data_IF_694229729413
#
_entry.id   IF_694229729413
#
_cell.length_a   1.000
_cell.length_b   1.000
_cell.length_c   1.000
_cell.angle_alpha   90.00
_cell.angle_beta   90.00
_cell.angle_gamma   90.00
#
_symmetry.space_group_name_H-M   'P 1'
#
loop_
_entity.id
_entity.type
_entity.pdbx_description
1 polymer ?
#
# COMPACT_ATOMS: atom_id res chain seq x y z
N UNK A 1 -23.61 -21.15 0.60
CA UNK A 1 -22.22 -21.32 -0.33
C UNK A 1 -22.38 -20.44 -1.30
N UNK A 2 -22.50 -18.33 -1.30
CA UNK A 2 -22.11 -17.80 -2.61
C UNK A 2 -21.34 -18.46 -3.11
N UNK A 3 -21.46 -18.50 -4.39
CA UNK A 3 -20.88 -19.00 -5.80
C UNK A 3 -19.62 -17.81 -6.07
N UNK A 4 -18.36 -17.27 -5.52
CA UNK A 4 -17.40 -16.07 -5.54
C UNK A 4 -16.67 -17.20 -7.16
N UNK A 5 -17.22 -15.61 -7.94
CA UNK A 5 -16.52 -16.03 -9.51
C UNK A 5 -15.45 -15.71 -9.53
N UNK A 6 -14.23 -16.45 -9.62
CA UNK A 6 -12.59 -16.30 -9.50
C UNK A 6 -12.40 -15.68 -10.95
N UNK A 7 -11.79 -14.53 -11.37
CA UNK A 7 -11.43 -13.86 -12.10
C UNK A 7 -10.24 -15.05 -13.07
N UNK A 8 -10.51 -15.06 -14.54
CA UNK A 8 -9.79 -15.24 -14.66
C UNK A 8 -8.48 -14.78 -15.20
N UNK A 9 -7.85 -13.63 -14.97
CA UNK A 9 -6.86 -13.63 -15.18
C UNK A 9 -6.75 -11.64 -14.47
N UNK A 10 -5.60 -12.33 -13.28
CA UNK A 10 -5.02 -11.87 -12.31
C UNK A 10 -4.01 -10.91 -12.64
N UNK A 11 -3.95 -10.32 -13.65
CA UNK A 11 -2.96 -9.03 -14.60
C UNK A 11 -3.88 -7.62 -14.89
N UNK A 12 -5.04 -8.11 -14.80
CA UNK A 12 -6.28 -7.45 -14.91
C UNK A 12 -6.91 -7.08 -13.77
N UNK A 13 -7.24 -7.81 -12.71
CA UNK A 13 -7.89 -8.43 -11.45
C UNK A 13 -6.59 -8.07 -10.46
N UNK A 14 -5.66 -7.01 -10.63
CA UNK A 14 -4.70 -6.77 -9.46
C UNK A 14 -5.69 -6.36 -8.34
N UNK A 15 -5.50 -7.39 -6.84
CA UNK A 15 -6.08 -6.57 -5.62
C UNK A 15 -7.60 -7.58 -5.92
N UNK A 16 -7.98 -8.42 -6.44
CA UNK A 16 -9.08 -9.26 -6.27
C UNK A 16 -9.01 -9.84 -4.89
N UNK A 17 -7.73 -10.14 -4.71
CA UNK A 17 -7.46 -11.16 -3.12
C UNK A 17 -7.82 -10.49 -1.70
N UNK A 18 -7.38 -9.13 -1.93
CA UNK A 18 -7.69 -8.14 -0.96
C UNK A 18 -9.04 -7.85 -0.89
N UNK A 19 -9.88 -7.36 -1.91
CA UNK A 19 -10.92 -7.17 -1.96
C UNK A 19 -12.18 -8.15 -1.57
N UNK A 20 -11.64 -9.43 -1.96
CA UNK A 20 -12.61 -10.37 -1.31
C UNK A 20 -12.53 -10.69 0.25
N UNK A 21 -11.00 -10.02 0.97
CA UNK A 21 -11.09 -10.53 1.88
C UNK A 21 -11.80 -9.22 2.51
N UNK A 22 -11.64 -7.97 2.57
CA UNK A 22 -12.45 -6.84 3.07
C UNK A 22 -13.84 -6.77 3.15
N UNK A 23 -14.28 -7.77 1.70
CA UNK A 23 -15.91 -7.98 1.91
C UNK A 23 -16.30 -8.71 2.54
N UNK A 24 -15.60 -9.62 2.94
CA UNK A 24 -15.74 -10.94 3.69
C UNK A 24 -16.06 -10.74 5.44
N UNK A 25 -15.03 -9.69 5.60
CA UNK A 25 -14.59 -8.80 7.15
C UNK A 25 -15.33 -7.30 6.90
N UNK A 26 -16.19 -7.21 5.92
CA UNK A 26 -17.14 -6.12 5.96
C UNK A 26 -16.15 -4.59 6.55
N UNK A 27 -15.18 -4.66 5.75
CA UNK A 27 -14.76 -3.34 5.61
C UNK A 27 -15.42 -2.73 4.97
N UNK A 28 -15.46 -0.96 4.92
CA UNK A 28 -16.23 0.09 4.83
C UNK A 28 -15.33 0.87 3.95
N UNK A 29 -14.23 1.18 3.94
CA UNK A 29 -13.42 2.08 3.26
C UNK A 29 -13.63 2.29 1.80
N UNK A 30 -13.79 1.43 1.15
CA UNK A 30 -13.45 1.16 -0.39
C UNK A 30 -12.44 1.96 -0.93
N UNK A 31 -12.19 2.91 -1.65
CA UNK A 31 -11.23 3.73 -2.29
C UNK A 31 -11.09 4.96 -1.62
N UNK A 32 -12.23 5.49 -0.61
CA UNK A 32 -11.70 6.53 0.18
C UNK A 32 -10.29 6.32 1.46
N UNK A 33 -9.49 7.71 1.57
CA UNK A 33 -8.64 8.11 2.34
C UNK A 33 -8.53 7.50 3.82
N UNK A 34 -9.70 6.36 3.89
CA UNK A 34 -10.14 6.30 5.40
C UNK A 34 -9.39 4.65 5.58
N UNK A 35 -8.94 4.35 6.79
CA UNK A 35 -8.64 2.91 7.12
C UNK A 35 -9.71 1.67 6.74
N UNK A 36 -9.89 0.92 6.23
CA UNK A 36 -10.56 -0.48 6.11
C UNK A 36 -11.78 -0.59 7.30
N UNK A 37 -11.25 -0.50 8.24
CA UNK A 37 -11.94 -0.46 9.56
C UNK A 37 -12.54 1.12 10.77
N UNK A 38 -12.58 1.71 10.32
CA UNK A 38 -12.69 3.10 10.76
C UNK A 38 -12.64 3.02 12.14
N UNK A 39 -13.89 2.37 12.66
CA UNK A 39 -13.89 2.18 13.87
C UNK A 39 -13.30 1.71 15.05
N UNK A 40 -12.33 0.59 14.39
CA UNK A 40 -11.41 0.00 14.98
C UNK A 40 -9.60 0.67 14.93
N UNK A 41 -9.96 1.81 13.64
CA UNK A 41 -8.46 2.48 13.49
C UNK A 41 -7.94 1.14 12.75
N UNK A 42 -8.14 0.21 11.85
CA UNK A 42 -7.56 -0.77 11.51
C UNK A 42 -7.51 -0.60 9.62
N UNK A 43 -6.46 -0.44 9.41
CA UNK A 43 -6.25 -0.80 7.74
C UNK A 43 -5.97 -2.36 7.58
N UNK A 44 -6.61 -2.82 6.51
CA UNK A 44 -6.20 -4.14 6.18
C UNK A 44 -5.59 -4.55 4.74
N UNK A 45 -4.62 -5.40 4.78
CA UNK A 45 -3.25 -5.70 3.70
C UNK A 45 -3.33 -7.16 3.63
N UNK A 46 -3.52 -7.40 2.50
CA UNK A 46 -2.86 -8.89 2.05
C UNK A 46 -1.23 -8.63 2.11
N UNK A 47 -0.85 -9.32 2.37
CA UNK A 47 0.82 -9.95 1.83
C UNK A 47 1.10 -11.25 1.21
N UNK A 48 1.46 -11.49 -0.14
CA UNK A 48 1.64 -12.23 -0.76
C UNK A 48 3.00 -13.13 -0.01
N UNK A 49 3.02 -14.28 0.01
CA UNK A 49 4.07 -14.94 0.35
C UNK A 49 4.51 -16.38 -0.07
N UNK A 50 5.87 -16.43 -0.36
CA UNK A 50 5.99 -17.83 -0.36
C UNK A 50 5.93 -19.13 0.75
N UNK A 51 6.49 -20.33 0.40
CA UNK A 51 6.62 -21.56 1.09
C UNK A 51 7.23 -21.61 2.31
N UNK A 52 8.08 -20.16 2.79
CA UNK A 52 8.79 -20.05 3.95
C UNK A 52 8.38 -18.68 4.74
N UNK A 53 7.16 -18.42 4.35
CA UNK A 53 6.62 -17.05 4.70
C UNK A 53 7.07 -15.28 4.73
N UNK A 54 8.09 -15.71 3.54
CA UNK A 54 8.78 -14.60 2.58
C UNK A 54 8.49 -14.04 2.26
N UNK A 55 8.19 -12.75 2.87
CA UNK A 55 6.88 -11.30 1.40
C UNK A 55 7.77 -12.01 0.09
N UNK A 56 6.84 -11.78 -1.11
CA UNK A 56 7.06 -11.65 -2.41
C UNK A 56 7.54 -10.35 -2.86
N UNK A 57 6.22 -9.70 -2.38
CA UNK A 57 6.78 -8.24 -2.91
C UNK A 57 6.17 -6.66 -2.10
N UNK A 58 6.40 -5.97 -2.20
CA UNK A 58 6.51 -4.58 -1.40
C UNK A 58 4.60 -4.60 -1.45
N UNK A 59 4.24 -3.92 -0.33
CA UNK A 59 2.55 -3.50 -0.36
C UNK A 59 2.55 -2.15 -0.60
N UNK A 60 1.63 -2.18 -1.74
CA UNK A 60 0.97 -0.53 -1.45
C UNK A 60 0.13 0.04 -0.51
N UNK A 61 0.48 1.03 0.01
CA UNK A 61 0.46 1.75 1.48
C UNK A 61 -1.41 2.73 0.38
N UNK A 62 -0.63 3.88 0.13
CA UNK A 62 -1.70 4.55 -0.43
C UNK A 62 -0.74 5.08 -1.61
N UNK A 63 -2.06 6.30 -1.90
CA UNK A 63 -1.21 7.16 -3.29
C UNK A 63 -0.66 8.85 -2.40
N UNK A 64 0.05 9.13 -2.74
CA UNK A 64 1.12 10.88 -2.45
C UNK A 64 0.28 11.66 -3.57
N UNK A 65 0.14 12.86 -3.25
CA UNK A 65 0.00 14.01 -3.67
C UNK A 65 1.08 14.16 -4.20
N UNK A 66 1.25 14.80 -5.58
CA UNK A 66 2.36 15.74 -5.93
C UNK A 66 2.45 16.96 -6.38
N UNK A 67 1.30 17.69 -5.76
CA UNK A 67 1.36 19.12 -5.92
C UNK A 67 0.07 19.38 -4.78
N UNK A 68 0.08 20.99 -3.95
CA UNK A 68 -0.73 21.25 -3.25
C UNK A 68 -0.20 20.25 -1.75
N UNK A 69 1.41 20.01 -1.50
CA UNK A 69 1.94 19.57 -0.27
C UNK A 69 2.23 20.67 0.41
N UNK A 70 2.30 21.62 0.45
CA UNK A 70 2.72 22.45 1.55
C UNK A 70 2.06 22.38 2.88
N UNK A 71 3.09 22.57 3.85
CA UNK A 71 2.26 22.25 5.18
C UNK A 71 1.63 20.81 5.82
N UNK A 72 1.79 19.63 4.84
CA UNK A 72 1.99 18.65 5.05
C UNK A 72 2.89 18.31 6.22
N UNK A 73 2.19 17.36 7.06
CA UNK A 73 3.32 16.98 8.30
C UNK A 73 3.07 15.07 8.08
N UNK A 74 3.88 14.97 8.47
CA UNK A 74 3.89 13.59 9.25
C UNK A 74 2.70 12.33 9.82
N UNK A 75 2.35 13.73 10.89
CA UNK A 75 1.43 13.08 11.82
C UNK A 75 -0.23 13.33 11.30
N UNK A 76 -0.30 13.82 10.56
CA UNK A 76 -1.54 13.99 9.17
C UNK A 76 -1.44 13.59 8.38
N UNK A 77 -0.47 12.68 7.80
CA UNK A 77 0.08 12.02 6.30
C UNK A 77 -0.97 10.87 6.30
N UNK A 78 -1.78 10.78 5.39
CA UNK A 78 -2.44 9.32 4.84
C UNK A 78 -1.49 8.31 5.16
N UNK A 79 -0.33 7.95 4.78
CA UNK A 79 0.61 7.31 4.65
C UNK A 79 0.46 6.85 6.65
N UNK A 80 0.83 7.67 7.48
CA UNK A 80 0.54 6.97 9.02
C UNK A 80 -0.60 6.79 9.09
N UNK A 81 -1.66 7.37 8.79
CA UNK A 81 -2.93 7.06 8.89
C UNK A 81 -3.00 5.32 8.66
N UNK A 82 -2.77 4.92 7.62
CA UNK A 82 -2.77 3.71 6.88
C UNK A 82 -2.02 2.36 7.74
N UNK A 83 -0.86 3.10 7.69
CA UNK A 83 0.72 2.43 8.78
C UNK A 83 0.23 1.91 10.35
N UNK A 84 -0.65 2.89 11.34
CA UNK A 84 -0.78 3.26 12.30
C UNK A 84 -1.09 1.86 12.74
N UNK A 85 -2.14 1.08 12.20
CA UNK A 85 -2.53 -0.30 12.93
C UNK A 85 -2.90 -1.06 11.57
N UNK A 86 -2.32 -2.48 11.36
CA UNK A 86 -2.83 -2.53 9.76
C UNK A 86 -2.90 -4.20 10.70
N UNK A 87 -4.30 -5.21 9.92
CA UNK A 87 -4.45 -6.11 9.73
C UNK A 87 -3.53 -6.89 8.32
N UNK A 88 -2.03 -8.00 8.83
CA UNK A 88 -1.72 -8.38 7.69
C UNK A 88 -2.60 -9.54 7.82
N UNK A 89 -3.07 -10.02 6.33
CA UNK A 89 -3.35 -11.43 6.00
C UNK A 89 -2.84 -12.30 5.13
N UNK A 90 -1.91 -12.99 5.34
CA UNK A 90 -0.51 -13.60 4.58
C UNK A 90 -1.19 -14.33 3.45
N UNK A 91 -1.34 -14.71 2.07
CA UNK A 91 -1.44 -15.79 1.09
C UNK A 91 -0.52 -15.96 0.74
N UNK A 92 -0.62 -17.07 0.58
CA UNK A 92 -0.21 -18.03 -0.59
C UNK A 92 -0.05 -17.34 -1.85
N UNK A 93 1.46 -16.64 -2.38
CA UNK A 93 1.55 -15.80 -3.35
C UNK A 93 2.51 -16.69 -4.64
N UNK A 94 2.41 -17.96 -4.38
CA UNK A 94 3.48 -18.50 -5.81
C UNK A 94 2.43 -18.60 -6.96
N UNK A 95 3.32 -18.45 -8.11
CA UNK A 95 2.32 -18.16 -9.20
C UNK A 95 1.63 -19.75 -9.66
N UNK A 96 2.59 -21.05 -9.38
CA UNK A 96 1.92 -22.31 -9.38
C UNK A 96 0.80 -22.88 -8.75
N UNK A 97 0.31 -22.17 -7.85
CA UNK A 97 -0.78 -22.17 -7.17
C UNK A 97 -2.05 -21.52 -7.57
N UNK A 98 -3.10 -22.12 -8.19
CA UNK A 98 -3.86 -21.83 -9.00
C UNK A 98 -4.82 -20.92 -7.34
N UNK A 99 -5.78 -19.97 -8.08
CA UNK A 99 -5.90 -18.67 -7.07
C UNK A 99 -7.15 -19.27 -5.97
N UNK A 100 -7.79 -20.27 -6.71
CA UNK A 100 -8.59 -20.86 -5.76
C UNK A 100 -8.18 -22.00 -4.47
N UNK A 101 -7.05 -22.44 -4.94
CA UNK A 101 -6.24 -23.27 -4.01
C UNK A 101 -5.09 -22.51 -3.16
N UNK A 102 -4.81 -21.16 -3.26
CA UNK A 102 -4.44 -20.57 -2.17
C UNK A 102 -4.83 -20.53 -0.89
N UNK A 103 -3.86 -20.94 -0.10
CA UNK A 103 -4.42 -20.54 1.38
C UNK A 103 -3.87 -19.37 2.34
N UNK A 104 -4.73 -19.25 3.15
CA UNK A 104 -4.58 -18.02 3.69
C UNK A 104 -3.32 -18.60 5.18
N UNK A 105 -2.87 -17.87 5.56
CA UNK A 105 -2.39 -18.01 6.99
C UNK A 105 -2.46 -17.44 7.96
N UNK A 106 -1.97 -17.16 9.17
CA UNK A 106 -2.89 -17.14 10.42
C UNK A 106 -2.48 -15.43 10.31
N UNK A 107 -3.51 -14.28 10.04
CA UNK A 107 -3.36 -13.16 10.38
C UNK A 107 -3.02 -12.60 11.63
N UNK A 108 -2.45 -11.17 11.92
CA UNK A 108 -1.69 -10.84 12.85
C UNK A 108 -1.79 -9.18 12.89
N UNK A 109 -2.06 -8.45 13.44
CA UNK A 109 -2.17 -7.23 13.98
C UNK A 109 -0.79 -6.93 14.19
N UNK A 110 -0.24 -5.51 13.07
CA UNK A 110 0.81 -5.02 13.19
C UNK A 110 0.47 -3.13 13.41
N UNK A 111 1.55 -2.82 14.58
CA UNK A 111 1.50 -1.57 14.72
C UNK A 111 2.97 -1.20 14.78
N UNK A 112 3.70 0.01 13.99
CA UNK A 112 4.79 0.52 14.19
C UNK A 112 5.18 0.64 15.61
N UNK A 113 6.39 -0.02 16.11
CA UNK A 113 6.39 0.34 17.09
C UNK A 113 7.74 1.85 17.26
N UNK A 114 8.80 2.79 18.42
CA UNK A 114 8.60 3.73 18.17
C UNK A 114 10.24 3.68 16.80
N UNK A 115 11.08 2.90 16.94
CA UNK A 115 11.81 2.86 15.43
C UNK A 115 11.54 2.77 14.49
N UNK A 116 10.59 1.82 14.29
CA UNK A 116 9.53 1.79 13.00
C UNK A 116 8.94 3.07 12.68
N UNK A 117 8.50 3.78 13.68
CA UNK A 117 7.87 5.19 13.34
C UNK A 117 8.61 6.21 12.36
N UNK A 118 9.90 6.13 13.85
CA UNK A 118 10.54 7.07 13.39
C UNK A 118 10.93 7.07 11.43
N UNK A 119 11.41 5.32 10.78
CA UNK A 119 12.23 5.16 10.51
C UNK A 119 11.17 5.29 8.64
N UNK A 120 9.86 4.91 9.51
CA UNK A 120 8.75 5.41 8.40
C UNK A 120 8.43 7.18 8.26
N UNK A 121 8.61 7.87 9.21
CA UNK A 121 8.53 9.13 9.64
C UNK A 121 9.53 9.74 8.36
N UNK A 122 11.07 9.42 8.62
CA UNK A 122 12.49 9.44 7.91
C UNK A 122 11.92 9.76 6.51
N UNK A 123 11.53 8.33 5.77
CA UNK A 123 11.95 8.01 4.42
C UNK A 123 10.49 8.82 3.99
N UNK A 124 9.10 9.18 4.84
CA UNK A 124 8.14 9.91 4.29
C UNK A 124 8.37 11.64 3.86
N UNK A 125 8.85 11.95 4.79
CA UNK A 125 9.91 13.56 5.22
C UNK A 125 10.94 13.85 3.87
N UNK A 126 12.06 12.67 3.76
CA UNK A 126 12.98 12.93 2.50
C UNK A 126 11.86 12.72 0.81
N UNK A 127 10.93 11.64 1.00
CA UNK A 127 10.42 11.64 -0.38
C UNK A 127 9.30 13.07 -0.40
N UNK A 128 8.48 13.56 0.87
CA UNK A 128 8.23 14.67 0.27
C UNK A 128 8.65 16.15 0.50
N UNK A 129 10.11 15.70 0.60
CA UNK A 129 11.24 17.18 0.64
C UNK A 129 11.19 17.07 -0.98
N UNK A 130 11.52 16.01 -1.72
CA UNK A 130 12.32 15.80 -3.23
C UNK A 130 11.09 16.39 -4.10
N UNK A 131 9.58 15.87 -3.47
CA UNK A 131 8.36 16.14 -4.46
C UNK A 131 8.13 17.90 -4.16
N UNK A 132 8.52 18.49 -3.31
CA UNK A 132 8.40 19.86 -2.97
C UNK A 132 9.56 20.82 -3.85
N UNK A 133 10.96 20.04 -3.99
CA UNK A 133 11.44 20.35 -4.73
C UNK A 133 11.63 20.53 -6.13
N UNK A 134 10.67 19.93 -6.60
CA UNK A 134 10.35 19.64 -8.01
C UNK A 134 11.27 18.32 -8.86
N UNK A 135 12.11 17.51 -7.93
CA UNK A 135 12.81 16.72 -7.53
C UNK A 135 12.26 14.76 -7.80
N UNK A 136 11.07 15.02 -8.50
CA UNK A 136 10.24 13.65 -8.50
C UNK A 136 10.51 12.67 -9.60
N UNK A 137 11.42 13.42 -10.61
CA UNK A 137 11.98 12.41 -11.56
C UNK A 137 13.38 12.04 -11.13
N UNK A 138 13.90 12.34 -10.12
CA UNK A 138 15.60 11.82 -9.51
C UNK A 138 14.99 10.40 -8.52
N UNK A 139 13.20 10.46 -7.98
CA UNK A 139 13.45 9.69 -7.72
C UNK A 139 13.46 8.21 -7.56
N UNK A 140 14.17 6.95 -7.09
CA UNK A 140 14.37 6.08 -7.44
C UNK A 140 14.32 5.05 -6.42
N UNK A 141 13.81 3.60 -6.57
CA UNK A 141 12.94 2.70 -5.64
C UNK A 141 14.51 2.24 -4.74
N UNK A 142 15.42 2.95 -4.39
CA UNK A 142 16.60 3.14 -3.43
C UNK A 142 16.44 4.64 -2.51
N UNK A 143 15.47 5.34 -2.92
CA UNK A 143 15.04 5.80 -1.81
C UNK A 143 14.16 5.66 -1.09
N UNK A 144 14.45 5.85 0.42
CA UNK A 144 13.94 5.28 1.53
C UNK A 144 14.64 3.93 2.16
N UNK A 145 14.75 3.52 3.18
CA UNK A 145 14.20 2.32 3.56
C UNK A 145 13.56 1.09 3.49
N UNK A 146 12.08 1.98 4.09
CA UNK A 146 10.87 1.12 4.77
C UNK A 146 10.09 1.80 3.71
N UNK A 147 9.85 2.95 2.72
CA UNK A 147 8.80 3.69 2.41
C UNK A 147 9.91 4.18 0.85
N UNK A 148 8.57 3.28 -0.20
CA UNK A 148 9.19 3.97 -1.83
C UNK A 148 8.18 4.75 -2.31
N UNK A 149 8.14 5.80 -3.12
CA UNK A 149 7.32 6.18 -3.88
C UNK A 149 7.45 5.93 -5.73
N UNK A 150 6.26 5.39 -6.18
CA UNK A 150 6.43 4.37 -7.38
C UNK A 150 5.13 5.01 -8.06
N UNK A 151 5.62 5.16 -9.12
CA UNK A 151 4.16 5.46 -10.23
C UNK A 151 2.90 4.39 -10.10
N UNK A 152 2.17 4.59 -9.68
CA UNK A 152 0.48 4.05 -10.21
C UNK A 152 0.38 4.11 -11.05
N UNK A 153 0.58 4.07 -12.47
CA UNK A 153 0.10 4.33 -13.73
C UNK A 153 -0.06 3.28 -14.37
N UNK A 154 -1.46 3.09 -15.44
CA UNK A 154 -1.79 1.88 -15.93
C UNK A 154 -1.32 1.57 -17.54
N UNK A 155 0.01 2.56 -17.90
CA UNK A 155 1.15 2.41 -18.73
C UNK A 155 1.72 3.88 -18.55
N UNK A 156 3.29 3.55 -18.86
CA UNK A 156 3.86 4.25 -18.52
C UNK A 156 4.41 5.76 -19.58
N UNK A 157 3.17 6.03 -20.11
CA UNK A 157 2.65 7.32 -20.97
C UNK A 157 1.68 8.16 -20.10
N UNK A 158 1.34 7.37 -18.81
CA UNK A 158 0.00 8.05 -18.04
C UNK A 158 1.01 9.67 -17.61
N UNK A 159 0.56 10.89 -17.44
CA UNK A 159 1.07 11.98 -17.06
C UNK A 159 0.56 12.12 -16.23
N UNK A 160 0.71 13.07 -14.85
CA UNK A 160 0.27 13.47 -13.74
C UNK A 160 0.84 15.12 -13.67
N UNK A 161 0.12 16.07 -13.15
CA UNK A 161 0.49 17.40 -12.94
C UNK A 161 1.89 16.86 -11.28
N UNK A 162 3.22 17.35 -11.66
CA UNK A 162 3.72 17.74 -10.48
C UNK A 162 4.78 19.01 -10.65
N UNK A 163 5.29 19.61 -9.26
CA UNK A 163 5.62 20.85 -8.95
C UNK A 163 7.22 20.06 -9.85
N UNK A 164 7.68 21.38 -11.23
CA UNK A 164 8.79 21.37 -11.78
C UNK A 164 10.11 21.82 -10.78
N UNK A 165 11.29 21.63 -11.62
CA UNK A 165 12.02 22.02 -11.15
C UNK A 165 12.39 23.52 -10.88
N UNK A 166 11.39 24.62 -11.70
CA UNK A 166 11.61 25.84 -11.96
C UNK A 166 10.04 26.35 -11.63
N UNK A 167 9.34 25.64 -10.85
CA UNK A 167 7.87 26.11 -10.59
C UNK A 167 6.95 25.69 -11.33
#
# INVERSE_FOLDING_TARGET
>A
AEHIAIPRDLRRDKGWVGQLIEGQLGAMAGSKPEQDFPELGIELKTLPIDEQGNPLESTFVCVTPLIGITGLRWESSNVRNKLSRVLWVPVEGSRHIPLAERRIATPFIWSPDGEEEQLLRQDWEELMELIALGQIESITAHHGEVLQLRPKAANGHALTPAIGLHG
#
